data_IF_151487566126
#
_entry.id   IF_151487566126
#
_cell.length_a   1.000
_cell.length_b   1.000
_cell.length_c   1.000
_cell.angle_alpha   90.00
_cell.angle_beta   90.00
_cell.angle_gamma   90.00
#
_symmetry.space_group_name_H-M   'P 1'
#
loop_
_entity.id
_entity.type
_entity.pdbx_description
1 polymer ?
#
# COMPACT_ATOMS: atom_id res chain seq x y z
N UNK A 1 -18.05 14.10 -7.76
CA UNK A 1 -18.62 14.33 -9.28
C UNK A 1 -20.34 13.59 -9.23
N UNK A 2 -20.47 12.17 -8.79
CA UNK A 2 -21.67 11.56 -9.02
C UNK A 2 -22.39 11.84 -7.73
N UNK A 3 -22.03 12.41 -6.52
CA UNK A 3 -22.95 12.77 -5.80
C UNK A 3 -23.74 14.30 -5.90
N UNK A 4 -22.95 15.13 -6.56
CA UNK A 4 -22.98 16.56 -6.86
C UNK A 4 -23.88 16.53 -8.24
N UNK A 5 -24.18 15.74 -9.25
CA UNK A 5 -25.38 14.89 -10.05
C UNK A 5 -26.40 14.76 -9.57
N UNK A 6 -26.26 14.31 -8.29
CA UNK A 6 -27.62 13.28 -7.56
C UNK A 6 -28.93 14.82 -6.94
N UNK A 7 -27.89 16.22 -7.11
CA UNK A 7 -28.62 16.73 -6.66
C UNK A 7 -29.64 17.82 -7.46
N UNK A 8 -31.17 17.67 -7.69
CA UNK A 8 -32.06 17.87 -8.16
C UNK A 8 -31.55 18.84 -9.28
N UNK A 9 -31.48 19.97 -8.76
CA UNK A 9 -31.55 21.31 -9.53
C UNK A 9 -29.62 21.58 -10.41
N UNK A 10 -28.75 20.70 -10.44
CA UNK A 10 -27.27 20.30 -11.05
C UNK A 10 -27.74 19.70 -12.21
N UNK A 11 -27.64 20.38 -13.49
CA UNK A 11 -27.90 19.75 -14.63
C UNK A 11 -25.96 19.48 -14.96
N UNK A 12 -25.36 20.42 -14.72
CA UNK A 12 -23.76 19.98 -14.81
C UNK A 12 -22.94 20.96 -14.40
N UNK A 13 -21.93 20.21 -13.99
CA UNK A 13 -20.59 20.34 -13.24
C UNK A 13 -19.70 21.15 -14.07
N UNK A 14 -18.49 22.19 -14.03
CA UNK A 14 -17.27 22.36 -14.34
C UNK A 14 -16.20 22.73 -13.53
N UNK A 15 -15.17 21.58 -13.39
CA UNK A 15 -13.81 21.98 -12.62
C UNK A 15 -13.22 22.83 -12.67
N UNK A 16 -12.46 23.65 -12.37
CA UNK A 16 -11.55 24.30 -12.54
C UNK A 16 -10.52 24.59 -11.73
N UNK A 17 -9.41 24.36 -11.60
CA UNK A 17 -8.22 24.83 -10.64
C UNK A 17 -7.35 26.39 -11.14
N UNK A 18 -7.48 26.62 -10.23
CA UNK A 18 -7.06 28.47 -9.97
C UNK A 18 -7.30 29.06 -11.40
N UNK A 19 -9.08 29.37 -11.68
CA UNK A 19 -9.52 29.72 -12.47
C UNK A 19 -9.35 29.11 -14.55
N UNK A 20 -8.66 28.13 -14.11
CA UNK A 20 -8.17 27.65 -15.57
C UNK A 20 -8.95 26.47 -15.58
N UNK A 21 -9.50 25.27 -16.60
CA UNK A 21 -10.00 24.56 -16.74
C UNK A 21 -9.33 23.23 -16.25
N UNK A 22 -9.64 22.56 -16.29
CA UNK A 22 -9.41 20.81 -15.22
C UNK A 22 -9.09 20.14 -16.48
N UNK A 23 -8.10 19.72 -16.86
CA UNK A 23 -7.60 19.03 -18.29
C UNK A 23 -7.22 17.45 -17.69
N UNK A 24 -7.46 16.61 -18.54
CA UNK A 24 -7.18 15.02 -18.88
C UNK A 24 -5.59 14.57 -18.91
N UNK A 25 -5.59 13.38 -18.48
CA UNK A 25 -4.12 12.74 -18.88
C UNK A 25 -3.65 12.77 -20.29
N UNK A 26 -4.55 13.16 -21.46
CA UNK A 26 -3.77 13.72 -22.38
C UNK A 26 -4.08 15.32 -22.70
N UNK A 27 -3.74 15.74 -21.60
CA UNK A 27 -3.42 17.52 -21.61
C UNK A 27 -4.80 18.42 -22.35
N UNK A 28 -5.73 17.48 -22.39
CA UNK A 28 -7.25 18.21 -23.01
C UNK A 28 -7.97 18.76 -22.17
N UNK A 29 -9.18 19.71 -22.18
CA UNK A 29 -9.93 20.38 -21.23
C UNK A 29 -11.03 19.23 -21.06
N UNK A 30 -11.21 19.08 -19.67
CA UNK A 30 -12.51 17.84 -19.65
C UNK A 30 -13.75 18.73 -19.55
N UNK A 31 -14.04 20.06 -19.44
CA UNK A 31 -14.81 20.50 -19.86
C UNK A 31 -16.32 20.64 -18.76
N UNK A 32 -17.58 20.80 -19.62
CA UNK A 32 -18.46 20.14 -18.60
C UNK A 32 -19.15 18.78 -18.24
N UNK A 33 -19.09 18.31 -17.30
CA UNK A 33 -19.79 16.77 -16.94
C UNK A 33 -21.23 17.47 -16.46
N UNK A 34 -21.85 16.31 -17.32
CA UNK A 34 -23.21 16.09 -17.06
C UNK A 34 -23.31 14.37 -16.60
N UNK A 35 -24.25 14.02 -16.35
CA UNK A 35 -24.72 12.59 -15.55
C UNK A 35 -24.17 11.47 -16.68
N UNK A 36 -24.83 11.88 -18.28
CA UNK A 36 -24.22 11.22 -19.38
C UNK A 36 -22.78 11.17 -19.55
N UNK A 37 -22.06 12.61 -19.76
CA UNK A 37 -21.17 12.50 -20.10
C UNK A 37 -19.97 11.64 -19.03
N UNK A 38 -20.52 11.98 -17.65
CA UNK A 38 -19.85 10.79 -16.72
C UNK A 38 -19.85 9.33 -16.30
N UNK A 39 -21.04 9.04 -16.91
CA UNK A 39 -21.03 7.56 -17.15
C UNK A 39 -20.04 7.08 -18.99
N UNK A 40 -20.25 8.07 -19.73
CA UNK A 40 -19.20 7.52 -20.74
C UNK A 40 -17.52 7.46 -20.36
N UNK A 41 -17.32 8.85 -19.61
CA UNK A 41 -15.68 8.66 -18.66
C UNK A 41 -15.50 7.27 -18.02
N UNK A 42 -16.80 7.09 -17.50
CA UNK A 42 -16.71 6.16 -15.83
C UNK A 42 -16.50 4.51 -17.08
N UNK A 43 -17.25 4.23 -17.98
CA UNK A 43 -16.88 3.41 -18.98
C UNK A 43 -15.72 2.98 -19.34
N UNK A 44 -15.03 3.98 -19.68
CA UNK A 44 -13.70 3.50 -20.39
C UNK A 44 -12.40 3.08 -19.33
N UNK A 45 -12.60 4.00 -18.42
CA UNK A 45 -11.25 4.08 -17.19
C UNK A 45 -11.71 3.52 -15.90
N UNK A 46 -13.06 2.87 -16.28
CA UNK A 46 -13.65 1.51 -14.33
C UNK A 46 -12.30 0.41 -14.91
N UNK A 47 -12.53 -0.32 -16.04
CA UNK A 47 -11.84 -1.72 -16.33
C UNK A 47 -10.14 -1.62 -16.08
N UNK A 48 -9.57 0.08 -16.25
CA UNK A 48 -8.36 0.05 -15.78
C UNK A 48 -7.57 0.28 -14.36
N UNK A 49 -8.85 0.15 -13.41
CA UNK A 49 -8.02 0.60 -12.36
C UNK A 49 -9.38 -1.05 -11.26
N UNK A 50 -8.91 -0.87 -9.82
CA UNK A 50 -8.87 -1.50 -8.51
C UNK A 50 -9.34 -0.44 -7.50
N UNK A 51 -9.88 -0.90 -6.12
CA UNK A 51 -10.09 -0.37 -5.28
C UNK A 51 -10.47 -1.46 -4.28
N UNK A 52 -9.17 -1.42 -3.33
CA UNK A 52 -8.84 -2.79 -2.45
C UNK A 52 -8.70 -1.92 -0.83
N UNK A 53 -8.83 -2.51 -0.08
CA UNK A 53 -8.43 -2.29 1.07
C UNK A 53 -7.59 -3.27 1.75
N UNK A 54 -6.45 -2.71 2.30
CA UNK A 54 -5.17 -3.53 2.80
C UNK A 54 -5.11 -2.56 4.05
N UNK A 55 -4.54 -3.72 4.69
CA UNK A 55 -4.19 -4.08 6.44
C UNK A 55 -2.69 -3.74 5.88
N UNK A 56 -2.48 -2.82 6.36
CA UNK A 56 -0.97 -2.25 6.72
C UNK A 56 -0.19 -2.13 8.24
N UNK A 57 0.56 -3.02 8.79
CA UNK A 57 1.69 -2.93 9.63
C UNK A 57 2.72 -2.02 9.53
N UNK A 58 2.19 -0.99 10.75
CA UNK A 58 3.68 0.05 10.75
C UNK A 58 4.28 -0.30 12.29
N UNK A 59 4.83 0.78 13.15
CA UNK A 59 5.24 0.53 14.43
C UNK A 59 4.69 1.51 15.00
N UNK A 60 4.67 1.08 16.77
CA UNK A 60 4.23 1.95 17.44
C UNK A 60 5.30 2.62 18.53
N UNK A 61 4.79 3.82 18.97
CA UNK A 61 6.11 4.62 19.66
C UNK A 61 6.99 4.30 20.27
N UNK A 62 6.83 2.73 20.98
CA UNK A 62 7.94 2.24 21.98
C UNK A 62 8.57 1.57 20.71
N UNK A 63 8.43 1.60 19.44
CA UNK A 63 9.65 0.86 18.19
C UNK A 63 9.38 -0.82 18.70
N UNK A 64 8.93 -0.89 19.33
CA UNK A 64 8.75 -2.98 19.69
C UNK A 64 7.16 -3.51 19.06
N UNK A 65 6.45 -3.02 18.70
CA UNK A 65 5.24 -3.96 18.45
C UNK A 65 4.38 -3.10 17.41
N UNK A 66 4.10 -3.93 16.56
CA UNK A 66 3.61 -3.57 15.04
C UNK A 66 2.02 -3.62 15.09
N UNK A 67 1.93 -2.20 14.70
CA UNK A 67 0.08 -1.70 14.69
C UNK A 67 0.02 -1.50 13.52
N UNK A 68 -1.97 -1.98 13.18
CA UNK A 68 -2.74 -2.16 12.59
C UNK A 68 -3.45 -0.62 11.96
N UNK A 69 -3.28 -0.09 10.67
CA UNK A 69 -3.70 0.51 9.76
C UNK A 69 -4.48 -0.34 8.52
N UNK A 70 -5.83 0.47 8.16
CA UNK A 70 -6.45 -0.08 7.16
C UNK A 70 -6.41 1.47 6.02
N UNK A 71 -6.06 0.75 5.03
CA UNK A 71 -6.00 1.78 3.91
C UNK A 71 -6.99 1.33 2.47
N UNK A 72 -7.68 1.90 2.04
CA UNK A 72 -8.86 2.07 1.05
C UNK A 72 -7.99 3.14 -0.47
N UNK A 73 -7.13 1.87 -1.28
CA UNK A 73 -6.31 2.37 -2.46
C UNK A 73 -7.09 1.90 -3.25
N UNK A 74 -6.77 3.11 -4.42
CA UNK A 74 -7.31 2.98 -5.97
C UNK A 74 -6.03 2.61 -7.22
N UNK A 75 -5.98 1.93 -7.62
CA UNK A 75 -5.00 1.42 -8.10
C UNK A 75 -4.84 0.97 -10.02
N UNK A 76 -4.07 1.43 -10.35
CA UNK A 76 -4.78 0.01 -11.61
C UNK A 76 -4.62 -1.37 -11.45
N UNK A 77 -5.19 -2.00 -12.78
CA UNK A 77 -4.87 -3.46 -12.28
C UNK A 77 -4.20 -4.09 -13.39
N UNK A 78 -3.47 -3.49 -13.28
CA UNK A 78 -1.88 -4.15 -14.48
C UNK A 78 -1.30 -4.00 -13.49
N UNK A 79 -1.29 -3.74 -12.09
CA UNK A 79 -0.31 -3.85 -11.09
C UNK A 79 -0.75 -4.97 -9.92
N UNK A 80 0.32 -5.72 -9.59
CA UNK A 80 -0.12 -6.69 -8.61
C UNK A 80 -0.48 -6.10 -7.01
N UNK A 81 -1.40 -6.54 -6.10
CA UNK A 81 -1.54 -6.22 -4.99
C UNK A 81 -0.35 -5.91 -3.60
N UNK A 82 0.36 -7.04 -4.27
CA UNK A 82 1.23 -7.21 -3.41
C UNK A 82 2.22 -5.98 -3.31
N UNK A 83 2.55 -5.67 -5.21
CA UNK A 83 3.39 -4.48 -5.07
C UNK A 83 3.01 -2.97 -4.18
N UNK A 84 1.62 -3.19 -4.41
CA UNK A 84 0.84 -1.36 -3.80
C UNK A 84 0.64 -1.88 -2.78
N UNK A 85 0.66 -2.92 -1.76
CA UNK A 85 0.97 -3.07 -0.63
C UNK A 85 2.36 -2.23 -0.03
N UNK A 86 3.49 -3.00 -0.34
CA UNK A 86 4.54 -2.72 -0.40
C UNK A 86 5.02 -0.98 -0.62
N UNK A 87 4.51 -0.49 -1.65
CA UNK A 87 4.38 0.50 -1.64
C UNK A 87 3.79 1.75 -0.94
N UNK A 88 2.74 1.28 -0.44
CA UNK A 88 1.93 2.06 0.59
C UNK A 88 2.72 2.07 2.04
N UNK A 89 3.46 0.84 2.64
CA UNK A 89 4.59 0.76 3.40
C UNK A 89 5.73 1.43 3.44
N UNK A 90 6.03 1.53 2.50
CA UNK A 90 7.50 2.54 1.60
C UNK A 90 6.78 3.90 2.07
N UNK A 91 5.87 4.51 2.03
CA UNK A 91 4.90 6.17 1.85
C UNK A 91 4.90 6.20 3.73
N UNK A 92 5.12 4.70 4.30
CA UNK A 92 4.80 5.57 5.83
C UNK A 92 3.60 5.44 5.99
N UNK A 93 3.22 5.88 7.14
CA UNK A 93 2.16 5.50 8.25
C UNK A 93 1.04 7.12 8.01
N UNK A 94 0.11 6.79 8.34
CA UNK A 94 -1.26 8.11 7.94
C UNK A 94 -1.55 8.02 9.52
N UNK A 95 -1.34 7.48 9.78
CA UNK A 95 -2.27 7.44 11.71
C UNK A 95 -1.62 8.24 12.84
N UNK A 96 -1.74 8.73 13.37
CA UNK A 96 -1.11 9.90 14.62
C UNK A 96 -0.45 8.23 15.42
N UNK A 97 0.35 8.83 15.71
CA UNK A 97 1.13 7.64 16.86
C UNK A 97 2.17 6.29 15.88
N UNK A 98 1.79 6.30 14.74
CA UNK A 98 2.77 5.18 14.00
C UNK A 98 3.66 5.89 13.30
N UNK A 99 4.85 4.67 12.89
CA UNK A 99 5.79 5.19 12.77
C UNK A 99 6.39 4.11 11.37
N UNK A 100 6.85 5.07 10.63
CA UNK A 100 7.87 4.09 9.77
C UNK A 100 8.45 3.07 9.95
N UNK A 101 8.15 1.62 9.34
CA UNK A 101 9.21 0.35 9.56
C UNK A 101 10.10 -0.19 8.44
N UNK A 102 10.31 0.68 7.58
CA UNK A 102 11.18 0.61 6.38
C UNK A 102 11.32 1.77 6.11
N UNK A 103 12.86 1.82 5.33
CA UNK A 103 13.13 3.35 4.31
C UNK A 103 12.14 3.74 3.54
N UNK A 104 11.95 5.00 3.43
CA UNK A 104 11.23 5.59 2.44
C UNK A 104 11.82 5.28 0.84
N UNK A 105 12.87 4.99 0.66
CA UNK A 105 14.35 4.63 -0.08
C UNK A 105 13.89 3.48 -0.55
N UNK A 106 12.77 2.72 0.44
CA UNK A 106 12.95 1.09 -0.09
C UNK A 106 11.87 1.07 -1.13
N UNK A 107 12.50 0.26 -2.02
CA UNK A 107 11.57 0.26 -3.44
C UNK A 107 11.57 -1.44 -4.12
N UNK A 108 10.38 -2.01 -4.70
CA UNK A 108 9.94 -3.10 -5.13
C UNK A 108 10.24 -3.24 -6.56
N UNK A 109 11.76 -3.79 -6.73
CA UNK A 109 12.55 -4.17 -8.14
C UNK A 109 11.40 -5.16 -8.69
N UNK A 110 11.28 -6.27 -7.92
CA UNK A 110 9.95 -7.56 -8.71
C UNK A 110 8.81 -8.01 -7.13
N UNK A 111 8.04 -8.53 -7.44
CA UNK A 111 7.02 -9.51 -6.90
C UNK A 111 6.42 -10.00 -7.95
N UNK A 112 5.97 -11.74 -6.93
CA UNK A 112 5.91 -13.02 -7.68
C UNK A 112 5.23 -13.58 -6.09
N UNK A 113 3.66 -13.68 -6.70
CA UNK A 113 2.66 -14.92 -5.85
C UNK A 113 2.24 -15.89 -6.43
N UNK A 114 3.10 -16.79 -6.39
CA UNK A 114 3.37 -18.59 -6.28
C UNK A 114 2.90 -19.39 -5.65
N UNK A 115 2.37 -20.35 -5.90
CA UNK A 115 1.86 -22.06 -4.63
C UNK A 115 1.63 -21.22 -3.49
N UNK A 116 0.76 -20.00 -3.50
CA UNK A 116 0.61 -19.29 -2.16
C UNK A 116 2.12 -19.30 -1.24
N UNK A 117 2.93 -18.81 -2.14
CA UNK A 117 4.49 -17.66 -1.72
C UNK A 117 4.20 -16.27 -2.47
N UNK A 118 4.52 -15.88 -1.60
CA UNK A 118 4.72 -14.30 -1.87
C UNK A 118 6.64 -14.65 -2.08
N UNK A 119 7.32 -14.29 -3.58
CA UNK A 119 7.97 -13.95 -3.69
C UNK A 119 8.46 -12.12 -3.92
N UNK A 120 9.30 -11.82 -3.10
CA UNK A 120 9.63 -10.19 -3.04
C UNK A 120 11.44 -9.88 -3.41
N UNK A 121 11.28 -9.19 -4.13
CA UNK A 121 12.81 -8.49 -4.42
C UNK A 121 12.53 -7.11 -4.16
N UNK A 122 13.46 -6.64 -3.53
CA UNK A 122 13.76 -5.26 -3.03
C UNK A 122 14.52 -4.69 -3.57
N UNK A 123 15.15 -3.38 -3.53
CA UNK A 123 16.23 -2.40 -3.70
C UNK A 123 17.06 -2.94 -2.52
N UNK A 124 18.35 -2.44 -2.32
CA UNK A 124 18.48 -2.72 -0.76
C UNK A 124 18.99 -1.23 -0.43
N UNK A 125 18.01 -0.37 -0.10
CA UNK A 125 17.58 0.79 0.78
C UNK A 125 17.19 -0.23 1.62
N UNK A 126 16.06 -1.04 1.37
CA UNK A 126 15.24 -1.85 2.28
C UNK A 126 15.95 -2.62 3.60
N UNK A 127 17.45 -2.87 3.24
CA UNK A 127 18.33 -3.34 4.10
C UNK A 127 18.99 -2.33 5.32
N UNK A 128 18.74 -0.67 4.75
CA UNK A 128 19.40 -0.15 5.62
C UNK A 128 18.11 0.19 7.07
N UNK A 129 17.01 -0.28 6.43
CA UNK A 129 16.05 0.04 7.53
C UNK A 129 15.44 1.20 8.08
N UNK A 130 14.94 1.37 9.35
CA UNK A 130 14.45 2.69 9.74
C UNK A 130 15.14 3.09 11.29
N UNK A 131 15.72 4.44 11.55
CA UNK A 131 16.07 4.44 12.67
C UNK A 131 15.14 4.11 13.91
N UNK A 132 15.43 3.37 14.92
CA UNK A 132 15.06 2.95 16.28
C UNK A 132 14.12 1.60 15.89
N UNK A 133 14.23 1.10 15.16
CA UNK A 133 12.97 0.11 14.31
C UNK A 133 14.12 -1.30 14.34
N UNK A 134 13.62 -2.45 15.05
CA UNK A 134 14.40 -3.38 15.14
C UNK A 134 14.28 -4.30 13.47
N UNK A 135 15.26 -5.12 13.22
CA UNK A 135 15.36 -6.05 12.07
C UNK A 135 13.42 -6.96 12.03
N UNK A 136 13.42 -7.18 13.36
CA UNK A 136 12.19 -7.91 13.28
C UNK A 136 10.60 -7.36 12.66
N UNK A 137 10.95 -6.23 13.54
CA UNK A 137 9.88 -5.13 13.32
C UNK A 137 9.52 -4.73 12.16
N UNK A 138 10.21 -4.79 11.27
CA UNK A 138 10.88 -4.09 9.88
C UNK A 138 10.37 -5.10 8.89
N UNK A 139 11.40 -6.29 8.94
CA UNK A 139 10.66 -8.03 8.47
C UNK A 139 9.04 -7.82 8.68
N UNK A 140 8.41 -8.34 9.50
CA UNK A 140 7.72 -8.65 9.94
C UNK A 140 6.33 -7.52 9.44
N UNK A 141 6.99 -6.50 9.77
CA UNK A 141 5.96 -5.52 8.45
C UNK A 141 5.28 -5.77 7.51
N UNK A 142 6.28 -5.98 6.54
CA UNK A 142 6.15 -6.69 5.17
C UNK A 142 5.54 -7.54 4.77
N UNK A 143 5.84 -8.86 6.28
CA UNK A 143 5.28 -10.22 5.76
C UNK A 143 3.92 -9.60 6.59
N UNK A 144 3.55 -9.49 7.73
CA UNK A 144 1.90 -9.77 8.17
C UNK A 144 1.64 -8.46 7.39
N UNK A 145 1.70 -7.20 6.34
CA UNK A 145 1.41 -6.74 5.44
C UNK A 145 0.69 -7.47 4.30
N UNK A 146 1.64 -8.46 3.92
CA UNK A 146 1.26 -9.04 2.54
C UNK A 146 0.26 -10.33 2.77
N UNK A 147 0.51 -11.12 3.85
CA UNK A 147 -0.31 -12.24 4.42
C UNK A 147 -1.89 -11.79 4.72
N UNK A 148 -2.01 -10.36 5.24
CA UNK A 148 -3.27 -10.13 5.76
C UNK A 148 -3.77 -9.13 4.28
N UNK A 149 -3.09 -8.95 3.83
CA UNK A 149 -3.76 -8.05 2.41
C UNK A 149 -3.74 -8.76 1.08
N UNK A 150 -3.71 -9.97 0.58
CA UNK A 150 -3.13 -10.52 -0.44
C UNK A 150 -3.48 -12.12 -0.17
N UNK A 151 -3.38 -13.05 -1.19
CA UNK A 151 -3.75 -14.18 -1.42
C UNK A 151 -2.06 -15.28 -1.09
N UNK A 152 -1.75 -15.06 0.22
CA UNK A 152 -0.32 -15.57 0.53
C UNK A 152 -0.63 -16.24 1.51
N UNK A 153 0.63 -17.09 1.68
CA UNK A 153 0.31 -17.71 3.36
C UNK A 153 1.83 -17.81 3.60
N UNK A 154 2.84 -17.50 2.56
CA UNK A 154 4.05 -17.44 3.45
C UNK A 154 4.60 -15.93 2.11
N UNK A 155 5.88 -15.51 2.79
CA UNK A 155 6.59 -14.86 1.82
C UNK A 155 7.84 -15.31 2.04
N UNK A 156 8.92 -14.55 0.91
CA UNK A 156 10.51 -14.73 0.96
C UNK A 156 10.66 -13.25 0.19
N UNK A 157 11.82 -12.72 0.83
CA UNK A 157 12.40 -11.76 0.31
C UNK A 157 13.92 -11.81 0.05
N UNK A 158 13.87 -11.34 -1.03
CA UNK A 158 15.66 -11.03 -1.89
C UNK A 158 15.99 -9.53 -1.69
N UNK A 159 16.89 -9.04 -1.50
CA UNK A 159 17.51 -7.67 -1.45
C UNK A 159 18.75 -7.99 -3.11
N UNK A 160 18.12 -7.19 -3.86
CA UNK A 160 18.84 -7.01 -5.44
C UNK A 160 18.96 -7.92 -5.73
N UNK A 161 18.29 -9.26 -5.56
CA UNK A 161 17.93 -10.01 -6.27
C UNK A 161 18.54 -11.35 -6.10
N UNK A 162 19.28 -10.97 -4.44
CA UNK A 162 20.06 -11.97 -3.91
C UNK A 162 19.14 -12.46 -2.69
N UNK A 163 19.21 -14.05 -2.54
CA UNK A 163 18.78 -14.00 -0.91
C UNK A 163 19.89 -14.62 -0.03
N UNK A 164 21.12 -14.43 -0.08
CA UNK A 164 22.33 -14.46 0.54
C UNK A 164 22.02 -13.26 1.72
N UNK A 165 22.79 -14.23 2.89
CA UNK A 165 23.03 -13.46 4.09
C UNK A 165 21.64 -12.63 4.63
N UNK A 166 21.89 -12.41 5.49
CA UNK A 166 20.77 -11.87 6.67
C UNK A 166 19.84 -10.44 5.90
N UNK A 167 18.80 -10.29 6.63
CA UNK A 167 18.42 -8.97 6.40
C UNK A 167 19.21 -7.79 6.40
N UNK A 168 19.73 -7.41 8.25
CA UNK A 168 20.62 -7.16 8.48
C UNK A 168 21.35 -7.69 9.33
N UNK A 169 21.29 -8.17 10.71
CA UNK A 169 22.20 -9.08 11.51
C UNK A 169 21.97 -10.84 11.40
N UNK A 170 20.83 -10.71 11.52
CA UNK A 170 20.14 -12.05 12.09
C UNK A 170 19.18 -12.73 11.17
N UNK A 171 17.91 -11.93 10.30
CA UNK A 171 17.05 -12.09 9.89
C UNK A 171 17.54 -13.14 8.39
N UNK A 172 17.74 -13.88 8.37
CA UNK A 172 18.56 -14.83 6.79
C UNK A 172 16.92 -14.52 5.73
N UNK A 173 17.48 -14.12 4.94
CA UNK A 173 17.02 -13.70 3.31
C UNK A 173 16.42 -14.89 2.82
N UNK A 174 17.41 -16.23 2.97
CA UNK A 174 16.46 -16.97 2.15
C UNK A 174 15.34 -18.21 3.16
N UNK A 175 14.89 -17.15 4.12
CA UNK A 175 13.60 -18.28 4.98
C UNK A 175 12.42 -17.59 4.26
N UNK A 176 11.42 -18.62 4.64
CA UNK A 176 10.28 -18.41 4.02
C UNK A 176 9.05 -17.97 5.65
N UNK A 177 8.78 -16.63 5.61
CA UNK A 177 8.46 -16.04 6.21
C UNK A 177 7.34 -16.26 6.77
N UNK A 178 6.45 -16.53 7.61
CA UNK A 178 5.00 -16.92 8.20
C UNK A 178 4.46 -15.52 9.02
N UNK A 179 3.20 -15.50 9.04
CA UNK A 179 2.39 -14.40 9.92
C UNK A 179 3.49 -14.81 11.62
N UNK A 180 3.49 -13.35 11.94
CA UNK A 180 3.88 -13.21 13.36
C UNK A 180 3.25 -12.36 14.29
N UNK A 181 2.42 -13.05 15.00
CA UNK A 181 0.98 -12.41 15.67
C UNK A 181 1.39 -11.50 16.72
N UNK A 182 2.65 -12.18 17.68
CA UNK A 182 3.53 -12.35 18.31
C UNK A 182 3.98 -10.77 19.00
N UNK A 183 4.45 -10.26 17.24
CA UNK A 183 4.92 -8.55 17.59
C UNK A 183 3.85 -7.83 17.06
N UNK A 184 2.32 -8.26 16.98
CA UNK A 184 1.22 -7.50 16.93
C UNK A 184 0.92 -6.75 17.89
N UNK A 185 0.57 -5.33 17.88
CA UNK A 185 0.08 -4.59 19.47
C UNK A 185 -1.18 -5.56 19.53
N UNK A 186 -1.93 -5.80 20.65
CA UNK A 186 -3.05 -6.15 20.97
C UNK A 186 -3.83 -4.77 21.40
N UNK A 187 -5.25 -4.81 20.43
CA UNK A 187 -5.72 -3.67 21.03
C UNK A 187 -6.33 -3.85 22.64
N UNK A 188 -5.90 -2.76 23.01
CA UNK A 188 -6.61 -2.27 24.38
C UNK A 188 -8.02 -2.25 24.26
N UNK A 189 -9.18 -2.91 24.18
CA UNK A 189 -9.96 -2.80 24.10
C UNK A 189 -10.34 -1.57 25.11
N UNK A 190 -11.00 -0.52 25.05
CA UNK A 190 -11.20 0.27 26.40
C UNK A 190 -12.41 -0.09 26.50
N UNK A 191 -12.94 -1.07 27.68
CA UNK A 191 -13.92 -1.28 28.21
C UNK A 191 -14.48 0.03 29.00
N UNK A 192 -15.60 0.62 28.12
CA UNK A 192 -16.23 1.74 28.66
C UNK A 192 -17.90 1.17 29.25
#
# INVERSE_FOLDING_TARGET
VQTLLQAPDIAKIRFTVAGQALKDSRNEDIGEMTSKTFAEYSGKDTESYRYDTFTLYFVDKSGKKLVKEVRNVYYRRSLPKERIVLEQLAKGPMEEGHYPTISEHSSVLSVITADKICYINMNNAFREGTEDVSEDISVYSVVNSILDSCDAEKVQISVDGSMDGNFQESLPLYKFYEKNEDLIAQDDKKES
#
